data_IF_579243300875
#
_entry.id   IF_579243300875
#
_cell.length_a   1.000
_cell.length_b   1.000
_cell.length_c   1.000
_cell.angle_alpha   90.00
_cell.angle_beta   90.00
_cell.angle_gamma   90.00
#
_symmetry.space_group_name_H-M   'P 1'
#
loop_
_entity.id
_entity.type
_entity.pdbx_description
1 polymer ?
#
# COMPACT_ATOMS: atom_id res chain seq x y z
N UNK A 1 17.83 50.09 27.10
CA UNK A 1 16.97 50.52 27.49
C UNK A 1 16.29 49.22 27.89
N UNK A 2 16.31 48.73 29.42
CA UNK A 2 15.51 47.76 29.98
C UNK A 2 14.57 48.64 30.72
N UNK A 3 13.29 47.75 31.52
CA UNK A 3 13.34 46.54 31.60
C UNK A 3 12.40 45.11 31.70
N UNK A 4 12.74 44.26 32.13
CA UNK A 4 11.33 43.09 32.55
C UNK A 4 11.48 43.56 34.29
N UNK A 5 10.43 43.44 34.55
CA UNK A 5 11.04 42.24 35.72
C UNK A 5 9.67 41.13 35.79
N UNK A 6 9.69 39.70 37.11
CA UNK A 6 9.39 39.07 37.81
C UNK A 6 8.47 38.33 38.17
N UNK A 7 8.06 37.00 37.80
CA UNK A 7 8.76 35.89 39.15
C UNK A 7 7.61 35.45 39.72
N UNK A 8 7.08 34.29 39.61
CA UNK A 8 6.62 33.68 40.39
C UNK A 8 6.28 31.86 40.73
N UNK A 9 7.37 31.63 41.26
CA UNK A 9 7.99 29.79 41.77
C UNK A 9 6.50 29.17 42.52
N UNK A 10 6.10 27.99 41.87
CA UNK A 10 4.97 27.11 42.43
C UNK A 10 5.40 25.57 42.97
N UNK A 11 6.50 24.95 43.65
CA UNK A 11 6.34 23.63 43.45
C UNK A 11 5.58 23.46 44.44
N UNK A 12 5.05 22.26 44.22
CA UNK A 12 4.32 20.96 44.75
C UNK A 12 4.56 19.73 44.88
N UNK A 13 4.59 18.78 45.14
CA UNK A 13 5.19 17.32 45.55
C UNK A 13 4.13 16.46 45.72
N UNK A 14 4.10 15.99 44.88
CA UNK A 14 3.79 14.28 44.73
C UNK A 14 2.41 13.22 46.23
N UNK A 15 2.00 13.02 45.81
CA UNK A 15 1.09 11.60 46.32
C UNK A 15 -0.10 11.15 45.86
N UNK A 16 -0.30 9.45 45.94
CA UNK A 16 -1.48 9.27 45.32
C UNK A 16 -2.69 8.80 46.27
N UNK A 17 -3.61 9.41 45.94
CA UNK A 17 -4.60 8.63 46.89
C UNK A 17 -5.95 8.10 45.97
N UNK A 18 -6.38 6.96 46.29
CA UNK A 18 -7.67 6.07 45.68
C UNK A 18 -9.17 6.63 46.15
N UNK A 19 -10.03 6.61 45.71
CA UNK A 19 -11.28 6.54 45.70
C UNK A 19 -12.10 6.71 44.91
N UNK A 20 -13.43 5.55 44.66
CA UNK A 20 -13.93 5.58 43.09
C UNK A 20 -15.46 6.36 43.19
N UNK A 21 -15.21 7.39 42.20
CA UNK A 21 -16.20 8.64 41.86
C UNK A 21 -17.73 7.76 41.41
N UNK A 22 -18.71 7.94 42.27
CA UNK A 22 -20.07 7.54 42.00
C UNK A 22 -20.65 8.89 41.05
N UNK A 23 -20.83 9.22 40.17
CA UNK A 23 -21.28 10.13 39.50
C UNK A 23 -22.89 10.13 39.49
N UNK A 24 -23.27 10.61 40.80
CA UNK A 24 -24.86 11.07 40.66
C UNK A 24 -25.06 12.21 39.55
N UNK A 25 -26.03 12.15 38.56
CA UNK A 25 -26.91 12.73 37.75
C UNK A 25 -28.10 13.19 38.09
N UNK A 26 -28.07 14.23 38.88
CA UNK A 26 -29.27 14.65 39.06
C UNK A 26 -29.64 16.16 38.48
N UNK A 27 -31.18 14.82 37.86
CA UNK A 27 -32.19 15.82 36.59
C UNK A 27 -33.49 16.70 37.67
N UNK A 28 -33.16 17.99 37.54
CA UNK A 28 -33.93 19.08 37.83
C UNK A 28 -35.42 19.36 37.16
N UNK A 29 -36.45 18.16 37.72
CA UNK A 29 -37.76 18.98 36.53
C UNK A 29 -38.95 19.48 37.34
N UNK A 30 -39.28 20.38 36.33
CA UNK A 30 -40.22 21.69 36.57
C UNK A 30 -41.23 21.23 36.40
N UNK A 31 -42.20 21.18 37.67
CA UNK A 31 -43.67 20.78 37.79
C UNK A 31 -44.49 21.61 36.44
N UNK A 32 -45.48 20.08 36.24
CA UNK A 32 -46.42 20.65 35.34
C UNK A 32 -47.84 19.78 36.18
N UNK A 33 -48.67 19.79 36.61
CA UNK A 33 -50.23 19.28 37.27
C UNK A 33 -50.62 18.33 36.89
N UNK A 34 -50.65 16.97 37.64
CA UNK A 34 -51.77 16.43 37.93
C UNK A 34 -52.75 15.32 37.14
N UNK A 35 -52.13 14.01 36.93
CA UNK A 35 -52.40 13.11 37.10
C UNK A 35 -52.32 11.46 37.26
N UNK A 36 -52.63 10.40 38.03
CA UNK A 36 -52.25 9.79 38.99
C UNK A 36 -51.09 8.61 38.05
N UNK A 37 -50.22 8.43 38.67
CA UNK A 37 -49.33 7.38 38.03
C UNK A 37 -49.50 6.29 38.55
N UNK A 38 -49.62 5.51 37.94
CA UNK A 38 -49.49 3.82 38.91
C UNK A 38 -48.27 3.87 39.10
N UNK A 39 -47.58 2.44 39.93
CA UNK A 39 -46.46 2.21 40.80
C UNK A 39 -45.11 1.69 39.46
N UNK A 40 -44.23 2.39 39.81
CA UNK A 40 -43.28 2.38 38.63
C UNK A 40 -42.92 1.15 39.40
N UNK A 41 -42.51 0.01 38.56
CA UNK A 41 -41.75 -1.25 38.82
C UNK A 41 -40.11 -1.25 38.44
N UNK A 42 -39.62 -0.82 39.43
CA UNK A 42 -38.27 -0.78 39.29
C UNK A 42 -37.31 -2.02 38.57
N UNK A 43 -37.40 -2.05 37.19
CA UNK A 43 -36.19 -3.21 36.66
C UNK A 43 -35.04 -2.73 37.20
N UNK A 44 -34.48 -3.66 37.71
CA UNK A 44 -33.32 -3.71 38.33
C UNK A 44 -32.61 -4.36 37.25
N UNK A 45 -31.60 -3.75 36.45
CA UNK A 45 -30.73 -4.30 35.21
C UNK A 45 -29.10 -4.15 35.71
N UNK A 46 -29.41 -5.77 36.13
CA UNK A 46 -27.59 -5.70 36.52
C UNK A 46 -27.05 -5.57 35.60
N UNK A 47 -26.36 -5.19 35.01
CA UNK A 47 -25.34 -5.46 33.97
C UNK A 47 -23.90 -6.33 34.86
N UNK A 48 -24.14 -7.57 34.53
CA UNK A 48 -23.03 -8.47 34.36
C UNK A 48 -21.91 -8.41 33.60
N UNK A 49 -21.03 -7.19 34.52
CA UNK A 49 -19.55 -6.65 33.65
C UNK A 49 -18.41 -8.14 33.56
N UNK A 50 -18.72 -9.53 34.43
CA UNK A 50 -17.90 -10.09 34.45
C UNK A 50 -17.32 -10.99 33.49
N UNK A 51 -17.84 -11.19 32.35
CA UNK A 51 -18.04 -12.30 30.96
C UNK A 51 -17.90 -11.36 29.73
N UNK A 52 -17.05 -10.81 29.22
CA UNK A 52 -16.31 -10.55 27.95
C UNK A 52 -14.81 -10.23 28.24
N UNK A 53 -14.51 -11.72 28.26
CA UNK A 53 -12.43 -11.57 28.00
C UNK A 53 -12.68 -10.82 26.52
N UNK A 54 -11.47 -9.94 26.60
CA UNK A 54 -10.94 -8.96 25.49
C UNK A 54 -10.99 -10.00 24.28
N UNK A 55 -11.59 -9.74 22.88
CA UNK A 55 -11.43 -10.23 21.99
C UNK A 55 -10.37 -10.93 21.54
N UNK A 56 -10.12 -11.99 21.48
CA UNK A 56 -8.41 -12.81 20.99
C UNK A 56 -7.61 -11.93 20.03
N UNK A 57 -7.10 -10.99 20.16
CA UNK A 57 -6.33 -10.34 19.35
C UNK A 57 -6.14 -11.54 18.24
N UNK A 58 -6.62 -11.56 17.08
CA UNK A 58 -6.05 -12.92 15.72
C UNK A 58 -4.45 -12.94 15.77
N UNK A 59 -3.95 -14.13 15.68
CA UNK A 59 -2.42 -14.56 15.78
C UNK A 59 -1.93 -13.83 14.78
N UNK A 60 -0.62 -13.45 14.51
CA UNK A 60 -0.13 -12.13 14.15
C UNK A 60 0.65 -13.51 12.77
N UNK A 61 0.09 -13.16 11.52
CA UNK A 61 0.77 -13.20 10.14
C UNK A 61 2.18 -13.13 10.35
N UNK A 62 2.83 -14.31 10.54
CA UNK A 62 4.42 -14.13 10.48
C UNK A 62 4.86 -13.51 9.07
N UNK A 63 4.88 -13.95 8.05
CA UNK A 63 5.03 -13.85 6.29
C UNK A 63 5.03 -12.23 6.11
N UNK A 64 4.57 -11.68 7.69
CA UNK A 64 4.33 -9.48 7.26
C UNK A 64 5.57 -9.29 7.83
N UNK A 65 6.14 -9.34 8.63
CA UNK A 65 7.27 -9.32 9.40
C UNK A 65 8.56 -9.46 8.80
N UNK A 66 8.96 -7.70 8.71
CA UNK A 66 10.78 -8.23 8.74
C UNK A 66 11.58 -9.29 9.59
N UNK A 67 12.61 -9.17 9.12
CA UNK A 67 13.41 -10.11 10.21
C UNK A 67 13.77 -9.19 11.24
N UNK A 68 13.63 -8.19 11.48
CA UNK A 68 14.17 -7.84 12.91
C UNK A 68 12.48 -7.97 13.94
N UNK A 69 11.44 -7.74 13.30
CA UNK A 69 9.84 -7.77 13.41
C UNK A 69 9.66 -9.31 14.00
N UNK A 70 9.95 -10.19 12.79
CA UNK A 70 10.24 -11.41 13.34
C UNK A 70 10.95 -12.29 14.64
N UNK A 71 11.95 -11.84 14.59
CA UNK A 71 12.81 -11.97 15.84
C UNK A 71 12.30 -11.31 17.13
N UNK A 72 12.06 -10.47 17.15
CA UNK A 72 11.19 -9.74 18.70
C UNK A 72 9.47 -10.49 18.36
N UNK A 73 8.93 -11.06 17.84
CA UNK A 73 7.83 -11.83 17.70
C UNK A 73 8.23 -13.16 18.57
N UNK A 74 8.95 -13.80 17.81
CA UNK A 74 9.31 -14.54 18.36
C UNK A 74 10.34 -15.12 19.54
N UNK A 75 10.87 -14.25 20.43
CA UNK A 75 11.31 -14.10 21.46
C UNK A 75 10.61 -13.43 22.52
N UNK A 76 9.37 -12.50 22.16
CA UNK A 76 8.54 -12.27 22.95
C UNK A 76 7.52 -13.67 22.89
N UNK A 77 7.52 -14.60 22.22
CA UNK A 77 5.98 -15.49 22.37
C UNK A 77 6.60 -16.23 23.14
N UNK A 78 7.44 -16.50 23.51
CA UNK A 78 7.93 -17.99 24.43
C UNK A 78 7.73 -19.09 23.95
N UNK A 79 7.22 -19.63 22.89
CA UNK A 79 7.04 -20.39 21.92
C UNK A 79 9.14 -21.10 21.60
N UNK A 80 9.67 -19.62 21.42
CA UNK A 80 11.16 -20.03 21.20
C UNK A 80 11.97 -19.50 22.25
N UNK A 81 12.97 -19.76 22.43
CA UNK A 81 14.30 -19.70 23.59
C UNK A 81 14.68 -18.48 22.88
N UNK A 82 15.21 -17.53 23.76
CA UNK A 82 15.26 -15.78 23.07
C UNK A 82 16.59 -15.96 22.77
N UNK A 83 17.73 -17.56 23.16
CA UNK A 83 19.13 -17.07 22.32
C UNK A 83 19.19 -17.86 21.11
N UNK A 84 17.96 -18.90 20.93
CA UNK A 84 17.79 -19.35 19.58
C UNK A 84 16.89 -18.49 18.72
N UNK A 85 16.24 -17.48 18.64
CA UNK A 85 15.39 -16.75 18.37
C UNK A 85 16.50 -16.43 16.76
N UNK A 86 17.50 -16.21 16.62
CA UNK A 86 18.01 -15.44 15.45
C UNK A 86 17.83 -16.85 14.57
N UNK A 87 17.87 -18.11 14.84
CA UNK A 87 18.62 -19.35 14.17
C UNK A 87 16.95 -19.55 13.74
N UNK A 88 16.11 -19.22 14.74
CA UNK A 88 14.99 -19.68 13.89
C UNK A 88 14.62 -18.75 13.15
N UNK A 89 14.33 -17.53 13.30
CA UNK A 89 13.84 -16.72 12.07
C UNK A 89 14.41 -16.79 10.88
N UNK A 90 15.94 -17.31 10.49
CA UNK A 90 16.66 -17.61 9.35
C UNK A 90 15.56 -19.03 8.79
N UNK A 91 15.69 -20.02 9.58
CA UNK A 91 14.48 -21.25 9.22
C UNK A 91 13.14 -21.17 8.72
N UNK A 92 12.57 -20.38 9.60
CA UNK A 92 11.01 -19.71 9.25
C UNK A 92 11.66 -18.98 8.10
N UNK A 93 12.43 -17.89 7.90
CA UNK A 93 12.11 -16.98 6.81
C UNK A 93 12.32 -17.52 5.39
N UNK A 94 12.93 -18.79 5.71
CA UNK A 94 13.30 -19.63 3.95
C UNK A 94 12.15 -20.29 4.03
N UNK A 95 11.70 -21.09 4.93
CA UNK A 95 10.58 -21.68 4.64
C UNK A 95 9.34 -20.86 4.21
N UNK A 96 9.30 -19.72 4.56
CA UNK A 96 8.33 -19.26 4.44
C UNK A 96 7.93 -17.88 3.15
N UNK A 97 9.61 -17.70 2.81
CA UNK A 97 9.75 -16.69 1.66
C UNK A 97 10.58 -17.02 0.56
N UNK A 98 11.00 -18.28 0.72
CA UNK A 98 12.02 -19.01 -0.53
C UNK A 98 11.16 -20.47 -0.75
N UNK A 99 10.49 -21.43 -0.13
CA UNK A 99 9.33 -22.37 -0.08
C UNK A 99 7.97 -22.29 -0.45
N UNK A 100 7.94 -21.18 0.33
CA UNK A 100 6.21 -20.19 0.44
C UNK A 100 5.52 -21.23 1.12
N UNK A 101 5.70 -22.20 2.43
CA UNK A 101 5.35 -22.73 3.06
C UNK A 101 4.16 -21.94 3.72
N UNK A 102 2.50 -22.99 4.08
CA UNK A 102 1.64 -21.65 4.80
C UNK A 102 1.01 -22.63 5.86
N UNK A 103 2.16 -23.80 6.36
CA UNK A 103 1.82 -24.74 7.77
C UNK A 103 3.15 -24.94 8.29
N UNK A 104 3.15 -24.41 9.66
CA UNK A 104 4.20 -25.01 10.14
C UNK A 104 5.06 -26.35 10.58
N UNK A 105 3.95 -27.29 10.04
CA UNK A 105 4.22 -29.19 9.99
C UNK A 105 5.19 -29.36 9.10
N UNK A 106 5.15 -28.32 7.49
CA UNK A 106 6.05 -28.09 6.45
C UNK A 106 7.67 -28.05 7.04
N UNK A 107 7.58 -27.20 8.22
CA UNK A 107 9.29 -26.70 8.21
C UNK A 107 9.87 -27.52 9.04
N UNK A 108 10.71 -28.81 8.36
CA UNK A 108 11.02 -30.31 9.21
C UNK A 108 12.15 -29.79 9.70
N UNK A 109 13.20 -28.73 9.58
CA UNK A 109 14.48 -28.23 10.05
C UNK A 109 14.05 -27.68 11.56
N UNK A 110 12.80 -27.21 11.87
CA UNK A 110 12.41 -26.85 13.36
C UNK A 110 12.24 -27.96 13.99
N UNK A 111 12.06 -28.26 15.38
CA UNK A 111 11.71 -29.56 16.05
C UNK A 111 10.46 -29.35 16.37
N UNK A 112 9.62 -30.39 16.52
CA UNK A 112 8.26 -30.52 16.38
C UNK A 112 7.38 -30.00 17.36
N UNK A 113 8.40 -29.51 18.38
CA UNK A 113 7.40 -29.26 19.92
C UNK A 113 7.64 -27.88 19.35
N UNK A 114 9.01 -26.94 19.17
CA UNK A 114 8.89 -25.67 18.37
C UNK A 114 8.01 -25.47 17.17
N UNK A 115 7.67 -25.96 16.57
CA UNK A 115 6.57 -25.94 15.29
C UNK A 115 4.99 -25.63 15.94
N UNK A 116 4.51 -26.93 16.80
CA UNK A 116 3.67 -26.56 17.75
C UNK A 116 3.34 -25.80 18.22
N UNK A 117 4.05 -25.29 19.13
CA UNK A 117 4.26 -23.88 19.89
C UNK A 117 4.36 -22.69 19.15
N UNK A 118 4.86 -22.34 18.22
CA UNK A 118 4.85 -21.35 16.84
C UNK A 118 2.92 -21.62 16.23
N UNK A 119 2.49 -22.90 16.30
CA UNK A 119 1.25 -23.13 14.98
C UNK A 119 0.28 -22.28 16.45
N UNK A 120 0.32 -22.54 17.73
CA UNK A 120 -0.78 -22.33 18.39
C UNK A 120 -0.56 -20.77 18.58
N UNK A 121 0.66 -19.66 18.01
CA UNK A 121 0.72 -18.35 18.00
C UNK A 121 0.51 -17.33 16.92
N UNK A 122 1.05 -17.97 15.78
CA UNK A 122 1.25 -17.60 14.99
C UNK A 122 0.60 -18.27 13.67
N UNK A 123 0.35 -17.41 12.56
CA UNK A 123 -0.29 -18.40 11.41
C UNK A 123 0.68 -17.69 10.41
N UNK A 124 0.56 -18.95 9.21
CA UNK A 124 0.77 -18.52 7.72
C UNK A 124 -0.20 -18.11 6.55
N UNK A 125 -1.05 -17.63 6.86
CA UNK A 125 -2.17 -17.87 6.07
C UNK A 125 -2.08 -16.54 4.99
N UNK A 126 -2.56 -16.93 3.68
CA UNK A 126 -2.56 -16.49 2.42
C UNK A 126 -3.95 -15.71 2.77
N UNK A 127 -4.14 -14.40 1.87
CA UNK A 127 -5.16 -14.42 1.74
C UNK A 127 -6.55 -14.77 0.58
N UNK A 128 -7.44 -15.00 1.05
CA UNK A 128 -8.30 -15.46 -0.26
C UNK A 128 -8.60 -14.50 -1.53
N UNK A 129 -8.57 -14.92 -3.08
CA UNK A 129 -8.46 -14.73 -3.92
C UNK A 129 -10.06 -14.54 -3.58
N UNK A 130 -11.01 -13.75 -4.52
CA UNK A 130 -12.04 -13.49 -4.61
C UNK A 130 -12.62 -13.66 -6.28
N UNK A 131 -11.30 -13.53 -7.14
CA UNK A 131 -11.64 -13.78 -8.46
C UNK A 131 -9.99 -13.43 -9.39
N UNK A 132 -10.07 -13.97 -10.29
CA UNK A 132 -8.95 -14.51 -11.29
C UNK A 132 -9.49 -14.55 -12.44
N UNK A 133 -9.17 -12.99 -13.47
CA UNK A 133 -8.99 -13.04 -14.22
C UNK A 133 -7.76 -13.19 -15.08
N UNK A 134 -7.96 -13.56 -16.77
CA UNK A 134 -6.58 -14.05 -17.28
C UNK A 134 -7.16 -13.49 -18.94
N UNK A 135 -6.75 -12.61 -19.28
CA UNK A 135 -6.35 -11.80 -20.68
C UNK A 135 -5.85 -12.36 -21.43
N UNK A 136 -6.46 -12.17 -22.69
CA UNK A 136 -5.88 -13.07 -24.11
C UNK A 136 -3.99 -12.73 -24.40
N UNK A 137 -3.72 -11.65 -23.78
CA UNK A 137 -1.99 -11.22 -23.78
C UNK A 137 -1.75 -11.81 -22.70
N UNK A 138 -2.31 -12.67 -21.80
CA UNK A 138 -1.21 -13.48 -20.71
C UNK A 138 -1.35 -12.86 -19.31
N UNK A 139 -1.88 -11.41 -19.19
CA UNK A 139 -2.11 -11.30 -18.17
C UNK A 139 -2.88 -11.63 -17.24
N UNK A 140 -2.62 -11.74 -15.98
CA UNK A 140 -3.70 -12.60 -15.08
C UNK A 140 -3.73 -11.43 -14.03
N UNK A 141 -4.87 -10.62 -13.51
CA UNK A 141 -5.52 -10.22 -12.65
C UNK A 141 -6.06 -11.10 -11.28
N UNK A 142 -5.52 -10.33 -9.93
CA UNK A 142 -6.43 -10.91 -8.97
C UNK A 142 -7.25 -10.27 -8.31
N UNK A 143 -8.56 -10.01 -7.67
CA UNK A 143 -8.83 -9.74 -6.40
C UNK A 143 -8.67 -9.91 -5.19
N UNK A 144 -8.09 -9.80 -4.35
CA UNK A 144 -7.70 -10.63 -3.27
C UNK A 144 -7.97 -9.76 -2.08
N UNK A 145 -8.80 -10.72 -1.40
CA UNK A 145 -9.54 -10.53 -0.02
C UNK A 145 -8.84 -10.13 1.23
N UNK A 146 -8.43 -9.30 2.06
CA UNK A 146 -7.50 -9.65 3.22
C UNK A 146 -8.57 -9.37 4.35
N UNK A 147 -9.69 -9.16 4.35
CA UNK A 147 -11.10 -9.06 5.50
C UNK A 147 -12.51 -8.83 4.62
N UNK A 148 -13.28 -9.19 5.47
CA UNK A 148 -14.75 -8.70 4.90
C UNK A 148 -14.29 -7.09 4.45
N UNK A 149 -15.24 -7.13 3.65
CA UNK A 149 -14.81 -5.64 2.65
C UNK A 149 -13.65 -4.96 2.26
N UNK A 150 -13.09 -5.55 2.55
CA UNK A 150 -11.04 -5.15 2.42
C UNK A 150 -10.43 -6.18 1.06
N UNK A 151 -10.70 -5.79 -0.06
CA UNK A 151 -10.22 -5.83 -1.51
C UNK A 151 -9.53 -5.19 -1.63
N UNK A 152 -8.53 -5.37 -2.65
CA UNK A 152 -7.23 -5.07 -3.79
C UNK A 152 -7.50 -5.78 -4.79
N UNK A 153 -6.93 -5.25 -6.14
CA UNK A 153 -6.21 -5.58 -7.24
C UNK A 153 -4.91 -6.03 -7.27
N UNK A 154 -4.45 -7.36 -7.89
CA UNK A 154 -2.62 -7.14 -8.32
C UNK A 154 -3.19 -7.75 -9.65
N UNK A 155 -1.92 -6.98 -10.21
CA UNK A 155 -2.08 -7.53 -11.13
C UNK A 155 -0.26 -8.33 -12.12
N UNK A 156 -0.40 -9.03 -13.05
CA UNK A 156 0.51 -10.00 -13.18
C UNK A 156 0.89 -9.46 -14.66
N UNK A 157 1.87 -9.20 -15.21
CA UNK A 157 1.93 -8.70 -16.84
C UNK A 157 3.68 -9.45 -16.92
N UNK A 158 3.32 -10.71 -18.07
CA UNK A 158 4.20 -11.26 -18.50
C UNK A 158 4.82 -9.95 -19.94
N UNK A 159 6.20 -10.83 -20.08
CA UNK A 159 7.03 -9.93 -20.88
C UNK A 159 7.60 -8.84 -20.54
N UNK A 160 7.63 -8.49 -19.46
CA UNK A 160 7.71 -7.25 -18.73
C UNK A 160 9.09 -6.96 -17.73
N UNK A 161 9.73 -6.12 -18.29
CA UNK A 161 11.29 -6.49 -17.19
C UNK A 161 11.89 -7.38 -17.76
N UNK A 162 12.34 -8.54 -16.90
CA UNK A 162 13.28 -9.63 -17.65
C UNK A 162 12.36 -10.71 -17.73
N UNK A 163 11.36 -10.77 -17.25
CA UNK A 163 10.56 -11.86 -17.71
C UNK A 163 8.59 -11.57 -17.58
N UNK A 164 8.37 -10.81 -16.55
CA UNK A 164 7.23 -10.46 -15.88
C UNK A 164 7.33 -9.35 -14.89
N UNK A 165 6.41 -8.68 -14.88
CA UNK A 165 6.24 -7.59 -13.17
C UNK A 165 4.69 -7.61 -12.88
N UNK A 166 4.88 -7.82 -11.64
CA UNK A 166 3.72 -7.99 -10.52
C UNK A 166 3.56 -6.16 -10.38
N UNK A 167 1.98 -5.77 -10.29
CA UNK A 167 1.76 -4.62 -10.17
C UNK A 167 1.21 -4.99 -8.76
N UNK A 168 1.29 -4.18 -7.68
CA UNK A 168 0.35 -4.38 -6.28
C UNK A 168 0.21 -3.04 -5.83
N UNK A 169 -1.00 -3.43 -5.11
CA UNK A 169 -1.84 -2.19 -4.56
C UNK A 169 -1.17 -1.94 -3.14
N UNK A 170 -1.20 -0.76 -2.81
CA UNK A 170 -0.67 -0.22 -1.23
C UNK A 170 -1.63 0.20 -0.46
N UNK A 171 -2.83 0.79 -1.05
CA UNK A 171 -4.43 0.78 -0.58
C UNK A 171 -5.83 -0.13 -1.15
N UNK A 172 -6.49 0.24 -0.48
CA UNK A 172 -8.12 -0.23 -0.69
C UNK A 172 -8.47 0.94 -0.86
N UNK A 173 -8.54 1.45 -2.30
CA UNK A 173 -8.88 2.39 -2.84
C UNK A 173 -7.87 3.26 -2.46
N UNK A 174 -8.22 4.73 -2.99
CA UNK A 174 -6.84 6.02 -3.09
C UNK A 174 -7.07 6.81 -2.49
N UNK A 175 -6.16 7.63 -1.68
CA UNK A 175 -6.41 8.61 -0.99
C UNK A 175 -6.25 9.74 -1.98
N UNK A 176 -5.60 9.37 -3.36
CA UNK A 176 -6.28 11.10 -4.45
C UNK A 176 -7.14 10.15 -4.98
N UNK A 177 -7.47 11.39 -6.28
CA UNK A 177 -8.55 11.81 -6.84
C UNK A 177 -7.93 11.98 -7.99
N UNK A 178 -7.05 11.00 -8.36
CA UNK A 178 -6.53 11.74 -10.26
C UNK A 178 -7.56 11.21 -11.06
N UNK A 179 -8.44 12.31 -12.23
CA UNK A 179 -9.49 12.13 -12.48
C UNK A 179 -9.42 11.08 -14.18
N UNK A 180 -8.16 11.08 -14.04
CA UNK A 180 -7.96 10.27 -15.01
C UNK A 180 -7.90 8.56 -14.44
N UNK A 181 -7.92 8.30 -13.68
CA UNK A 181 -7.80 6.85 -12.82
C UNK A 181 -9.05 6.39 -12.14
N UNK A 182 -9.16 5.36 -12.81
CA UNK A 182 -10.37 4.63 -11.99
C UNK A 182 -10.43 4.59 -10.42
N UNK A 183 -8.99 3.91 -10.29
CA UNK A 183 -9.09 3.79 -8.08
C UNK A 183 -9.48 5.28 -7.94
N UNK A 184 -9.06 6.44 -8.29
CA UNK A 184 -9.42 7.28 -7.82
C UNK A 184 -10.99 7.97 -7.93
N UNK A 185 -11.54 7.19 -8.31
CA UNK A 185 -13.39 7.56 -8.54
C UNK A 185 -13.69 6.61 -6.49
N UNK A 186 -12.66 6.21 -6.06
CA UNK A 186 -13.17 4.84 -5.32
C UNK A 186 -12.41 5.64 -3.74
N UNK A 187 -13.16 6.35 -3.12
CA UNK A 187 -12.43 6.21 -1.84
C UNK A 187 -11.39 5.72 -0.64
N UNK A 188 -10.79 6.29 -0.02
CA UNK A 188 -10.28 5.35 0.82
C UNK A 188 -10.21 4.70 1.63
N UNK A 189 -10.71 3.16 1.96
CA UNK A 189 -10.72 2.31 2.51
C UNK A 189 -9.87 2.25 3.70
N UNK A 190 -8.48 2.09 3.48
CA UNK A 190 -7.64 1.85 4.54
C UNK A 190 -6.27 1.29 3.62
N UNK A 191 -5.04 1.59 4.38
CA UNK A 191 -3.96 1.58 4.16
C UNK A 191 -4.00 -0.03 4.14
N UNK A 192 -3.10 -0.72 3.23
CA UNK A 192 -2.74 -2.05 3.49
C UNK A 192 -1.60 -1.70 4.31
N UNK A 193 -1.51 -3.24 4.87
CA UNK A 193 -0.35 -4.04 5.78
C UNK A 193 0.69 -3.86 5.46
N UNK A 194 1.96 -4.49 5.92
CA UNK A 194 3.29 -5.17 4.95
C UNK A 194 3.37 -6.65 4.68
N UNK A 195 2.52 -6.91 5.65
CA UNK A 195 1.92 -8.25 5.22
C UNK A 195 0.64 -8.55 3.92
N UNK A 196 -0.14 -7.61 3.80
CA UNK A 196 -0.61 -7.79 2.80
C UNK A 196 -0.43 -7.43 1.51
N UNK A 197 0.82 -6.37 1.67
CA UNK A 197 1.14 -6.09 0.33
C UNK A 197 2.19 -7.11 0.08
N UNK A 198 3.09 -7.99 0.74
CA UNK A 198 3.61 -8.99 0.41
C UNK A 198 3.11 -10.12 0.32
N UNK A 199 1.80 -10.63 0.73
CA UNK A 199 0.66 -11.63 0.00
C UNK A 199 0.28 -11.46 -0.98
N UNK A 200 0.33 -10.15 -1.74
CA UNK A 200 -0.15 -10.31 -3.21
C UNK A 200 1.09 -10.75 -3.64
N UNK A 201 2.52 -10.72 -3.46
CA UNK A 201 3.21 -11.06 -4.19
C UNK A 201 3.52 -12.85 -3.95
N UNK A 202 3.17 -12.97 -2.85
CA UNK A 202 3.26 -14.93 -2.31
C UNK A 202 1.91 -15.16 -3.14
N UNK A 203 0.79 -14.65 -3.32
CA UNK A 203 -0.21 -15.24 -3.92
C UNK A 203 -0.26 -15.26 -5.40
N UNK A 204 0.91 -14.23 -6.48
CA UNK A 204 1.01 -14.54 -7.58
C UNK A 204 1.94 -15.99 -7.31
N UNK A 205 2.97 -15.76 -6.74
CA UNK A 205 4.06 -17.07 -7.12
C UNK A 205 3.27 -18.30 -6.90
N UNK A 206 1.97 -18.63 -5.94
CA UNK A 206 1.30 -19.84 -5.99
C UNK A 206 0.46 -20.34 -6.98
N UNK A 207 -0.11 -18.99 -7.63
CA UNK A 207 -0.81 -19.24 -8.38
C UNK A 207 0.13 -18.96 -9.89
N UNK A 208 1.05 -18.87 -10.07
CA UNK A 208 2.56 -19.26 -10.46
C UNK A 208 3.09 -20.20 -10.81
N UNK A 209 2.97 -20.94 -9.80
CA UNK A 209 3.67 -22.12 -9.44
C UNK A 209 5.13 -22.01 -9.07
N UNK A 210 5.53 -21.19 -9.04
CA UNK A 210 7.06 -20.52 -8.79
C UNK A 210 7.99 -20.62 -7.85
N UNK A 211 7.59 -20.85 -6.47
CA UNK A 211 8.01 -21.85 -5.07
C UNK A 211 9.15 -22.97 -5.96
N UNK A 212 10.31 -22.75 -5.62
CA UNK A 212 11.39 -23.65 -5.96
C UNK A 212 11.87 -23.92 -7.32
N UNK A 213 11.22 -22.34 -8.32
CA UNK A 213 11.62 -22.96 -9.39
C UNK A 213 13.21 -22.52 -9.92
N UNK A 214 13.58 -23.39 -10.47
CA UNK A 214 14.91 -23.27 -11.03
C UNK A 214 15.47 -22.14 -11.57
N UNK A 215 16.52 -21.92 -11.50
CA UNK A 215 17.04 -20.45 -11.37
C UNK A 215 17.01 -19.93 -12.94
N UNK A 216 16.64 -18.74 -13.66
CA UNK A 216 16.41 -18.46 -14.41
C UNK A 216 14.71 -18.89 -15.34
N UNK A 217 14.42 -19.49 -14.82
CA UNK A 217 12.51 -19.84 -14.77
C UNK A 217 11.65 -19.10 -14.49
N UNK A 218 12.20 -18.11 -13.78
CA UNK A 218 11.20 -17.20 -12.49
C UNK A 218 10.34 -16.54 -13.61
N UNK A 219 9.00 -16.52 -13.93
CA UNK A 219 8.12 -15.32 -14.53
C UNK A 219 7.91 -14.06 -13.81
N UNK A 220 7.74 -14.40 -12.41
CA UNK A 220 7.60 -13.11 -11.60
C UNK A 220 9.28 -12.66 -11.15
N UNK A 221 9.95 -11.25 -11.69
CA UNK A 221 11.13 -10.71 -11.79
C UNK A 221 11.03 -9.43 -11.12
N UNK A 222 9.91 -8.79 -11.62
CA UNK A 222 10.06 -7.21 -11.36
C UNK A 222 8.99 -7.06 -10.43
N UNK A 223 8.84 -5.63 -9.57
CA UNK A 223 7.15 -5.52 -8.71
C UNK A 223 7.49 -3.75 -9.13
N UNK A 224 6.06 -3.49 -9.17
CA UNK A 224 5.97 -2.23 -9.07
C UNK A 224 4.86 -1.86 -8.60
N UNK A 225 4.96 -0.92 -7.56
CA UNK A 225 3.88 -0.02 -6.96
C UNK A 225 2.77 0.89 -7.96
N UNK A 226 2.26 0.18 -8.50
CA UNK A 226 1.31 1.12 -9.66
C UNK A 226 -0.18 0.86 -9.71
N UNK A 227 -0.56 -0.28 -8.50
CA UNK A 227 -1.88 -0.58 -8.31
C UNK A 227 -2.65 0.18 -7.49
N UNK A 228 -3.56 0.21 -6.81
CA UNK A 228 -4.40 0.59 -6.41
C UNK A 228 -4.08 1.42 -5.06
N UNK A 229 -4.35 2.58 -4.62
CA UNK A 229 -3.54 3.93 -3.87
C UNK A 229 -2.30 4.69 -4.19
N UNK A 230 -2.05 5.53 -3.15
CA UNK A 230 -0.73 5.89 -3.09
C UNK A 230 0.34 5.44 -2.17
N UNK A 231 1.29 5.03 -2.67
CA UNK A 231 2.45 4.07 -1.71
C UNK A 231 2.94 5.43 -0.67
N UNK A 232 3.29 6.31 -0.73
CA UNK A 232 3.78 7.37 -0.07
C UNK A 232 2.90 7.67 1.43
N UNK A 233 1.88 7.59 0.96
CA UNK A 233 1.08 7.89 2.66
C UNK A 233 0.52 6.85 2.95
N UNK A 234 1.39 5.32 2.67
CA UNK A 234 1.63 4.00 3.68
C UNK A 234 3.28 3.56 3.45
N UNK A 235 3.99 4.45 3.71
CA UNK A 235 5.68 4.24 3.21
C UNK A 235 6.26 3.72 4.37
N UNK A 236 5.41 3.15 5.29
CA UNK A 236 6.05 2.78 6.92
C UNK A 236 6.39 0.81 5.94
N UNK A 237 4.63 0.67 6.25
CA UNK A 237 4.18 -0.83 5.09
C UNK A 237 4.68 -1.46 3.98
N UNK A 238 4.67 -0.04 3.32
CA UNK A 238 5.39 -0.13 1.65
C UNK A 238 7.29 -0.42 2.18
N UNK A 239 7.88 0.09 3.03
CA UNK A 239 9.49 -0.01 3.52
C UNK A 239 9.67 -1.43 3.48
N UNK A 240 8.82 -1.91 4.49
CA UNK A 240 8.83 -2.89 5.18
C UNK A 240 8.16 -4.78 4.05
N UNK A 241 7.44 -3.97 3.44
CA UNK A 241 6.90 -4.76 2.36
C UNK A 241 8.48 -5.08 0.69
N UNK A 242 9.14 -4.17 1.03
CA UNK A 242 10.35 -4.04 -0.28
C UNK A 242 11.29 -4.47 0.85
N UNK A 243 11.48 -4.37 2.05
CA UNK A 243 12.48 -5.01 3.04
C UNK A 243 12.05 -6.96 2.89
N UNK A 244 11.29 -7.13 3.38
CA UNK A 244 10.53 -8.45 2.59
C UNK A 244 10.77 -9.82 1.43
N UNK A 245 10.32 -8.12 0.22
CA UNK A 245 10.41 -9.00 -1.14
C UNK A 245 11.60 -8.81 -1.62
N UNK A 246 12.39 -7.83 -1.04
CA UNK A 246 14.21 -7.62 -1.74
C UNK A 246 15.50 -8.66 -0.94
N UNK A 247 14.67 -9.31 0.07
CA UNK A 247 15.73 -10.20 0.83
C UNK A 247 16.38 -11.53 -0.17
N UNK A 248 17.42 -11.61 0.05
CA UNK A 248 18.20 -12.45 -1.04
C UNK A 248 18.00 -13.81 -0.60
N UNK A 249 17.57 -14.25 0.81
CA UNK A 249 17.15 -15.66 1.22
C UNK A 249 16.34 -16.06 1.45
N UNK A 250 15.28 -15.07 0.84
CA UNK A 250 13.71 -15.49 0.54
C UNK A 250 12.95 -15.20 -1.10
N UNK A 251 12.06 -13.99 -1.02
CA UNK A 251 11.44 -13.99 -2.54
C UNK A 251 12.62 -13.36 -3.72
N UNK A 252 13.36 -12.37 -2.92
CA UNK A 252 14.70 -12.06 -3.63
C UNK A 252 14.79 -11.30 -5.04
N UNK A 253 13.95 -10.55 -4.92
CA UNK A 253 13.61 -9.60 -6.06
C UNK A 253 14.16 -8.06 -6.44
N UNK A 254 15.55 -8.11 -6.52
CA UNK A 254 16.37 -7.25 -6.54
C UNK A 254 15.73 -5.69 -6.56
N UNK A 255 16.03 -4.58 -4.97
CA UNK A 255 15.83 -3.12 -5.32
C UNK A 255 15.40 -2.57 -6.44
N UNK A 256 16.27 -2.80 -7.50
CA UNK A 256 16.86 -2.17 -8.90
C UNK A 256 15.68 -2.61 -9.97
N UNK A 257 15.05 -3.71 -9.52
CA UNK A 257 13.74 -4.26 -10.42
C UNK A 257 12.60 -3.91 -9.26
N UNK A 258 12.72 -3.47 -8.16
CA UNK A 258 11.22 -2.42 -7.80
C UNK A 258 10.93 -1.33 -7.71
N UNK A 259 10.01 -1.31 -8.26
CA UNK A 259 9.68 0.54 -9.07
C UNK A 259 8.31 1.01 -7.63
N UNK A 260 8.99 2.34 -6.77
CA UNK A 260 7.71 2.72 -6.64
C UNK A 260 7.36 3.95 -6.93
N UNK A 261 6.03 3.58 -7.46
CA UNK A 261 5.34 5.15 -8.18
C UNK A 261 4.33 6.29 -7.33
N UNK A 262 4.66 7.06 -7.47
CA UNK A 262 4.22 8.54 -6.55
C UNK A 262 3.52 9.34 -7.40
N UNK A 263 2.39 10.15 -6.94
CA UNK A 263 2.05 11.30 -7.72
C UNK A 263 2.54 12.51 -7.09
N UNK A 264 3.24 12.15 -5.88
CA UNK A 264 4.16 13.47 -5.86
C UNK A 264 4.10 14.18 -3.78
N UNK A 265 4.10 13.39 -3.31
CA UNK A 265 4.31 13.21 -1.92
C UNK A 265 5.34 13.91 -1.56
N UNK A 266 5.49 15.30 -1.81
CA UNK A 266 6.78 15.43 -1.60
C UNK A 266 8.07 15.00 -0.58
N UNK A 267 7.20 15.63 0.66
CA UNK A 267 7.99 15.35 2.11
C UNK A 267 8.70 13.59 2.14
N UNK A 268 7.85 12.99 1.71
CA UNK A 268 7.95 11.25 1.73
C UNK A 268 9.12 10.86 0.44
N UNK A 269 9.58 11.42 -0.37
CA UNK A 269 10.20 10.87 -1.28
C UNK A 269 11.81 10.98 -1.06
N UNK A 270 12.29 11.75 -0.35
CA UNK A 270 13.31 11.62 -0.09
C UNK A 270 13.39 10.41 1.37
N UNK A 271 12.70 10.01 2.04
CA UNK A 271 12.39 9.13 2.95
C UNK A 271 12.56 7.91 2.48
N UNK A 272 11.69 7.50 1.26
CA UNK A 272 11.69 6.45 0.72
C UNK A 272 13.12 5.85 -0.08
N UNK A 273 13.49 6.92 -0.89
CA UNK A 273 14.93 6.51 -0.81
C UNK A 273 16.01 6.28 0.00
N UNK A 274 15.83 7.13 1.02
CA UNK A 274 16.65 6.56 2.50
C UNK A 274 16.85 5.11 3.06
N UNK A 275 15.46 4.83 3.24
CA UNK A 275 14.98 3.68 3.93
C UNK A 275 14.80 2.40 2.33
N UNK A 276 15.03 2.38 1.41
CA UNK A 276 14.11 1.19 0.62
C UNK A 276 15.33 1.50 -0.26
N UNK A 277 15.98 2.07 -1.05
CA UNK A 277 16.81 2.28 -2.28
C UNK A 277 16.19 1.72 -3.88
N UNK A 278 14.76 2.21 -3.60
CA UNK A 278 14.12 1.61 -4.52
C UNK A 278 14.18 2.63 -5.56
N UNK A 279 13.75 1.85 -6.95
CA UNK A 279 13.37 2.67 -8.24
C UNK A 279 12.36 3.63 -7.84
N UNK A 280 12.84 4.91 -8.43
CA UNK A 280 11.73 5.98 -8.22
C UNK A 280 10.88 6.28 -9.47
N UNK A 281 9.41 5.91 -9.60
CA UNK A 281 8.62 6.76 -10.65
C UNK A 281 7.57 7.48 -10.60
N UNK A 282 7.34 8.99 -11.14
CA UNK A 282 6.32 9.88 -10.45
C UNK A 282 5.45 9.83 -11.89
N UNK A 283 4.45 10.20 -11.50
CA UNK A 283 2.68 10.84 -11.92
C UNK A 283 3.05 11.83 -12.20
N UNK A 284 3.71 12.32 -13.30
CA UNK A 284 3.67 13.52 -13.53
C UNK A 284 2.34 13.78 -14.29
N UNK A 285 2.18 13.59 -15.44
CA UNK A 285 0.95 13.53 -16.54
C UNK A 285 0.68 15.11 -17.17
N UNK A 286 1.29 16.14 -16.31
CA UNK A 286 1.41 17.75 -17.06
C UNK A 286 3.05 18.20 -16.98
N UNK A 287 2.63 19.55 -17.59
CA UNK A 287 3.89 20.44 -17.99
C UNK A 287 3.72 21.87 -17.70
N UNK A 288 2.55 21.89 -17.05
CA UNK A 288 1.98 22.98 -15.87
C UNK A 288 0.92 22.89 -15.14
N UNK A 289 1.17 23.39 -13.82
CA UNK A 289 0.54 23.57 -12.14
C UNK A 289 -0.55 23.56 -12.61
N UNK A 290 -1.48 24.12 -13.62
CA UNK A 290 -2.70 24.51 -14.14
C UNK A 290 -3.78 22.92 -14.40
N UNK A 291 -2.90 22.62 -15.08
CA UNK A 291 -3.76 21.40 -15.88
C UNK A 291 -3.72 20.50 -14.83
N UNK A 292 -1.98 20.41 -13.86
CA UNK A 292 -1.88 19.21 -13.28
C UNK A 292 -2.64 19.46 -11.93
N UNK A 293 -3.15 20.36 -11.45
CA UNK A 293 -3.95 20.56 -10.80
C UNK A 293 -5.88 19.87 -10.74
N UNK A 294 -6.12 19.85 -12.39
CA UNK A 294 -7.07 19.28 -12.54
C UNK A 294 -6.91 17.85 -12.84
N UNK A 295 -5.84 17.19 -13.26
CA UNK A 295 -5.15 15.78 -13.31
C UNK A 295 -5.24 15.09 -12.19
N UNK A 296 -3.89 15.49 -11.63
CA UNK A 296 -3.76 15.14 -10.53
C UNK A 296 -3.98 16.14 -9.30
N UNK A 297 -4.87 16.28 -8.11
CA UNK A 297 -5.45 17.19 -7.44
C UNK A 297 -4.47 17.59 -5.75
N UNK A 298 -3.57 16.49 -5.99
CA UNK A 298 -2.10 16.47 -4.70
C UNK A 298 -1.74 17.48 -5.40
N UNK A 299 -1.38 18.04 -6.30
CA UNK A 299 -0.05 19.18 -7.21
C UNK A 299 -0.59 20.46 -6.36
N UNK A 300 -2.00 20.74 -6.36
CA UNK A 300 -2.36 21.79 -5.48
C UNK A 300 -1.83 22.39 -3.56
N UNK A 301 -1.27 20.96 -3.68
CA UNK A 301 -0.47 20.75 -2.38
C UNK A 301 1.27 20.98 -2.56
N UNK A 302 1.61 20.44 -3.28
CA UNK A 302 2.96 20.35 -4.05
C UNK A 302 2.74 20.20 -5.40
N UNK A 303 3.27 21.70 -5.73
CA UNK A 303 3.20 22.07 -7.35
C UNK A 303 4.78 21.17 -7.96
N UNK A 304 4.50 21.41 -9.35
CA UNK A 304 5.44 20.83 -10.20
C UNK A 304 7.23 21.25 -9.54
N UNK A 305 7.64 22.25 -9.42
CA UNK A 305 8.54 23.01 -9.06
C UNK A 305 8.88 22.12 -7.86
N UNK A 306 8.31 22.02 -6.81
CA UNK A 306 8.30 21.13 -5.39
C UNK A 306 9.17 19.44 -5.60
N UNK A 307 8.00 19.53 -6.53
CA UNK A 307 7.76 17.93 -7.20
C UNK A 307 9.69 17.62 -7.15
N UNK A 308 10.00 18.47 -8.43
CA UNK A 308 11.07 17.95 -9.35
C UNK A 308 12.54 18.79 -8.06
N UNK A 309 12.23 19.56 -7.28
CA UNK A 309 13.31 19.78 -6.26
C UNK A 309 13.57 18.37 -5.59
N UNK A 310 12.36 17.63 -4.98
CA UNK A 310 12.39 16.73 -4.31
C UNK A 310 13.18 15.66 -4.87
N UNK A 311 12.29 15.08 -6.58
CA UNK A 311 13.18 14.36 -7.31
C UNK A 311 14.89 14.08 -7.54
N UNK A 312 15.41 15.72 -7.82
CA UNK A 312 16.20 16.05 -7.59
C UNK A 312 17.33 15.61 -6.50
N UNK A 313 17.37 15.43 -5.27
CA UNK A 313 17.37 15.58 -4.43
C UNK A 313 16.87 13.95 -3.98
N UNK A 314 16.65 12.70 -4.89
CA UNK A 314 16.34 11.70 -4.43
C UNK A 314 17.40 10.64 -4.47
N UNK A 315 18.21 9.91 -3.27
CA UNK A 315 19.06 8.97 -3.25
C UNK A 315 19.67 8.58 -4.48
N UNK A 316 20.80 8.37 -4.58
CA UNK A 316 21.21 7.77 -5.85
C UNK A 316 20.72 7.99 -7.12
N UNK A 317 20.04 8.87 -7.23
CA UNK A 317 19.34 9.24 -8.51
C UNK A 317 21.36 9.44 -9.33
N UNK A 318 21.35 8.74 -10.75
CA UNK A 318 22.21 8.83 -11.94
C UNK A 318 22.08 8.45 -13.27
N UNK A 319 22.32 9.00 -14.17
CA UNK A 319 22.26 7.96 -15.09
C UNK A 319 22.20 6.64 -15.64
N UNK A 320 22.87 5.98 -14.90
CA UNK A 320 22.80 4.53 -14.33
C UNK A 320 21.23 4.25 -13.43
N UNK A 321 21.02 5.21 -12.60
CA UNK A 321 19.50 4.96 -11.64
C UNK A 321 19.19 6.46 -12.43
N UNK A 322 18.22 5.93 -13.39
CA UNK A 322 17.22 7.19 -13.63
C UNK A 322 15.69 7.16 -12.83
N UNK A 323 15.51 8.20 -12.53
CA UNK A 323 13.70 8.57 -12.53
C UNK A 323 13.13 8.17 -13.64
N UNK A 324 11.89 7.80 -13.29
CA UNK A 324 10.63 7.38 -14.69
C UNK A 324 9.79 8.21 -14.15
N UNK A 325 9.65 9.13 -15.46
CA UNK A 325 8.55 9.85 -15.56
C UNK A 325 6.98 9.26 -16.16
N UNK A 326 6.06 9.30 -15.71
CA UNK A 326 4.85 8.26 -15.89
C UNK A 326 3.98 9.82 -16.97
N UNK A 327 3.70 9.59 -18.05
CA UNK A 327 2.89 10.73 -18.63
C UNK A 327 1.97 9.96 -19.83
N UNK A 328 0.52 9.89 -18.80
CA UNK A 328 -0.70 9.66 -19.72
C UNK A 328 -1.14 10.30 -21.31
N UNK A 329 -1.03 9.61 -21.97
CA UNK A 329 -1.56 10.55 -23.47
C UNK A 329 -3.04 10.79 -23.19
N UNK A 330 -3.84 11.94 -23.24
CA UNK A 330 -5.17 12.08 -23.11
C UNK A 330 -5.13 13.03 -24.43
N UNK A 331 -6.15 12.64 -25.38
CA UNK A 331 -6.22 13.38 -26.93
C UNK A 331 -6.94 14.41 -26.63
N UNK A 332 -6.29 15.73 -27.30
CA UNK A 332 -6.52 16.71 -26.94
C UNK A 332 -6.06 18.29 -25.89
N UNK A 333 -5.44 17.12 -24.86
CA UNK A 333 -5.20 18.26 -23.62
C UNK A 333 -4.06 18.20 -22.87
N UNK A 334 -3.00 17.18 -22.96
CA UNK A 334 -1.79 16.97 -23.21
C UNK A 334 -0.86 16.26 -24.07
N UNK A 335 -0.93 16.36 -25.30
CA UNK A 335 -0.68 15.20 -26.18
C UNK A 335 -0.58 16.02 -27.11
N UNK A 336 0.06 17.57 -26.98
CA UNK A 336 0.49 17.66 -28.18
C UNK A 336 2.33 18.40 -28.59
N UNK A 337 2.77 18.63 -29.86
CA UNK A 337 4.02 19.11 -29.92
C UNK A 337 4.52 19.95 -29.16
N UNK A 338 3.62 20.85 -28.40
CA UNK A 338 4.03 22.14 -27.79
C UNK A 338 4.32 21.63 -26.53
N UNK A 339 3.60 20.59 -25.50
CA UNK A 339 3.22 20.08 -24.32
C UNK A 339 4.65 18.79 -24.26
N UNK A 340 5.03 18.16 -25.17
CA UNK A 340 6.81 17.47 -25.95
C UNK A 340 7.68 17.97 -25.04
N UNK A 341 7.91 19.63 -26.43
CA UNK A 341 8.74 20.39 -25.79
C UNK A 341 8.87 21.07 -24.54
N UNK A 342 7.61 21.34 -23.83
CA UNK A 342 7.64 22.20 -22.27
C UNK A 342 7.96 20.99 -21.60
N UNK A 343 7.50 19.51 -21.80
CA UNK A 343 8.12 18.27 -20.38
C UNK A 343 9.64 18.09 -20.59
N UNK A 344 10.57 18.04 -22.15
CA UNK A 344 11.82 18.43 -22.09
C UNK A 344 12.18 19.49 -20.92
N UNK A 345 11.80 20.80 -21.65
CA UNK A 345 12.55 22.08 -20.65
C UNK A 345 12.42 21.89 -19.70
N UNK A 346 11.08 21.42 -18.80
CA UNK A 346 11.07 20.89 -17.69
C UNK A 346 11.75 20.12 -16.72
N UNK A 347 12.12 18.95 -17.76
CA UNK A 347 13.15 17.95 -17.50
C UNK A 347 14.55 18.02 -17.37
N UNK A 348 14.70 19.27 -17.73
CA UNK A 348 16.41 20.12 -18.08
C UNK A 348 17.19 19.29 -16.75
N UNK A 349 18.17 18.53 -16.77
CA UNK A 349 19.47 18.57 -16.07
C UNK A 349 18.74 16.98 -15.16
N UNK A 350 17.85 16.52 -15.15
CA UNK A 350 17.21 15.29 -14.24
C UNK A 350 17.68 14.07 -14.91
N UNK A 351 18.41 12.92 -14.61
CA UNK A 351 18.70 12.01 -15.42
C UNK A 351 17.03 11.08 -15.05
N UNK A 352 16.49 11.36 -16.28
CA UNK A 352 14.99 10.53 -16.03
C UNK A 352 14.90 9.94 -17.73
N UNK A 353 13.97 8.77 -17.46
CA UNK A 353 13.14 8.71 -18.92
C UNK A 353 12.01 8.63 -18.53
N UNK A 354 10.64 8.89 -19.37
CA UNK A 354 9.63 9.36 -19.97
C UNK A 354 8.94 8.03 -20.29
N UNK A 355 8.22 7.30 -19.65
CA UNK A 355 7.09 6.60 -20.29
C UNK A 355 5.92 7.48 -20.29
N UNK A 356 5.53 7.09 -22.01
CA UNK A 356 4.16 7.55 -22.68
C UNK A 356 3.10 6.51 -22.58
N UNK A 357 2.40 6.92 -21.90
CA UNK A 357 1.09 5.47 -20.99
C UNK A 357 -0.43 5.54 -22.31
N UNK A 358 -0.42 5.22 -23.33
CA UNK A 358 -1.41 5.36 -24.24
C UNK A 358 -2.75 5.52 -23.09
N UNK A 359 -4.03 6.79 -22.84
CA UNK A 359 -4.65 6.32 -22.05
C UNK A 359 -5.59 4.79 -22.03
N UNK A 360 -6.06 4.40 -21.14
CA UNK A 360 -6.74 3.22 -21.09
C UNK A 360 -7.97 3.32 -20.36
N UNK A 361 -9.34 3.44 -21.14
CA UNK A 361 -10.66 4.15 -20.98
C UNK A 361 -11.03 3.07 -20.41
N UNK A 362 -11.99 3.62 -18.81
CA UNK A 362 -12.83 3.21 -17.86
C UNK A 362 -14.53 3.51 -17.96
N UNK A 363 -15.17 2.75 -17.64
CA UNK A 363 -16.29 3.19 -17.22
C UNK A 363 -17.06 4.41 -16.60
N UNK A 364 -17.44 5.39 -17.16
CA UNK A 364 -17.50 6.81 -16.76
C UNK A 364 -16.33 7.77 -16.79
N UNK A 365 -15.25 6.94 -17.56
CA UNK A 365 -14.25 8.17 -18.24
C UNK A 365 -14.70 9.39 -18.81
N UNK A 366 -14.43 9.92 -18.27
CA UNK A 366 -14.29 11.64 -19.56
C UNK A 366 -13.17 11.82 -20.46
N UNK A 367 -12.22 11.24 -20.53
CA UNK A 367 -10.71 11.40 -21.18
C UNK A 367 -11.24 10.30 -22.96
N UNK A 368 -10.54 10.78 -23.62
CA UNK A 368 -9.95 9.70 -24.66
C UNK A 368 -9.09 9.64 -24.90
N UNK A 369 -8.38 7.85 -25.33
CA UNK A 369 -7.09 7.95 -25.49
C UNK A 369 -6.45 8.96 -27.09
N UNK A 370 -4.88 9.53 -26.91
CA UNK A 370 -4.21 10.26 -28.18
C UNK A 370 -4.33 8.89 -29.15
N UNK A 371 -4.52 10.16 -30.57
CA UNK A 371 -3.97 8.78 -31.69
C UNK A 371 -2.75 8.64 -31.70
N UNK A 372 -2.38 7.37 -32.36
CA UNK A 372 -1.59 6.74 -32.37
C UNK A 372 -0.31 7.58 -33.02
N UNK A 373 -0.06 8.64 -34.16
CA UNK A 373 0.43 9.50 -34.64
C UNK A 373 1.13 10.28 -33.94
N UNK A 374 -0.10 11.12 -32.88
CA UNK A 374 0.15 12.24 -32.02
C UNK A 374 1.20 11.25 -30.65
N UNK A 375 1.16 10.52 -30.33
CA UNK A 375 2.01 9.40 -29.28
C UNK A 375 3.02 9.11 -29.87
N UNK A 376 3.73 8.79 -30.95
CA UNK A 376 4.66 8.95 -31.42
C UNK A 376 5.60 10.12 -32.28
N UNK A 377 4.95 10.95 -32.20
CA UNK A 377 5.29 12.33 -32.52
C UNK A 377 5.89 12.91 -31.17
N UNK A 378 4.55 12.68 -30.26
CA UNK A 378 5.38 13.29 -28.98
C UNK A 378 6.85 12.49 -28.68
N UNK A 379 6.50 11.35 -28.56
CA UNK A 379 7.75 10.19 -28.40
C UNK A 379 9.28 10.62 -29.33
N UNK A 380 8.64 11.13 -30.46
CA UNK A 380 10.02 11.45 -31.11
C UNK A 380 10.79 12.84 -30.59
N UNK A 381 9.59 13.74 -30.26
CA UNK A 381 10.40 15.21 -29.65
C UNK A 381 11.34 14.60 -28.75
N UNK A 382 10.38 14.02 -27.49
CA UNK A 382 10.95 13.51 -26.58
C UNK A 382 12.60 13.09 -26.48
N UNK A 383 12.60 11.65 -27.05
CA UNK A 383 13.54 10.84 -27.66
C UNK A 383 14.87 12.21 -28.68
N UNK A 384 14.63 12.95 -29.62
CA UNK A 384 15.38 13.67 -29.81
C UNK A 384 16.12 14.64 -29.28
N UNK A 385 15.66 14.63 -27.73
CA UNK A 385 15.91 15.90 -26.71
C UNK A 385 17.12 15.09 -26.04
N UNK A 386 17.38 13.36 -25.76
CA UNK A 386 18.07 12.84 -24.98
C UNK A 386 17.54 12.19 -24.24
N UNK A 387 16.05 12.04 -24.14
CA UNK A 387 15.19 11.06 -23.09
C UNK A 387 14.56 9.91 -23.78
N UNK A 388 15.06 8.89 -23.25
CA UNK A 388 14.09 7.62 -24.12
C UNK A 388 12.87 8.01 -23.07
N UNK A 389 12.13 7.97 -24.27
CA UNK A 389 10.26 7.58 -24.43
C UNK A 389 10.07 6.77 -24.89
N UNK A 390 9.82 5.54 -24.02
CA UNK A 390 8.93 4.06 -24.35
C UNK A 390 7.69 4.43 -24.45
N UNK A 391 6.62 4.03 -25.56
CA UNK A 391 5.69 3.82 -25.64
C UNK A 391 4.66 2.74 -24.66
N UNK A 392 4.30 2.82 -24.00
CA UNK A 392 3.76 1.68 -23.29
C UNK A 392 2.54 1.06 -24.12
N UNK A 393 2.73 -0.61 -24.15
CA UNK A 393 2.02 -1.05 -24.81
C UNK A 393 0.52 -1.19 -23.70
N UNK A 394 -0.67 -1.25 -23.77
CA UNK A 394 -1.52 -1.57 -23.00
C UNK A 394 -1.60 -2.89 -22.96
N UNK A 395 -1.67 -3.54 -21.99
CA UNK A 395 -1.56 -4.96 -21.93
C UNK A 395 -3.19 -5.07 -20.83
N UNK A 396 -3.59 -6.09 -20.62
CA UNK A 396 -4.95 -6.79 -20.38
C UNK A 396 -6.07 -5.90 -19.97
N UNK A 397 -6.20 -5.01 -21.33
CA UNK A 397 -7.38 -4.02 -21.22
C UNK A 397 -8.75 -4.83 -21.37
N UNK A 398 -9.08 -5.80 -21.94
CA UNK A 398 -10.19 -6.76 -22.12
C UNK A 398 -10.77 -7.49 -20.20
N UNK A 399 -10.06 -7.35 -19.77
CA UNK A 399 -10.39 -7.22 -18.47
C UNK A 399 -10.07 -6.68 -17.05
N UNK A 400 -9.82 -5.59 -17.73
CA UNK A 400 -9.31 -4.28 -17.25
C UNK A 400 -8.28 -3.76 -16.22
N UNK A 401 -7.54 -4.95 -16.60
CA UNK A 401 -5.98 -4.60 -15.93
C UNK A 401 -4.89 -3.74 -16.36
N UNK A 402 -5.17 -2.98 -17.36
CA UNK A 402 -4.13 -1.62 -17.40
C UNK A 402 -3.88 -0.83 -16.48
N UNK A 403 -3.10 -0.29 -16.57
CA UNK A 403 -2.90 0.79 -15.24
C UNK A 403 -3.68 2.41 -15.08
N UNK A 404 -4.19 2.29 -14.41
CA UNK A 404 -5.50 3.50 -14.43
C UNK A 404 -7.04 2.41 -14.64
N UNK A 405 -7.15 1.60 -14.36
CA UNK A 405 -8.51 0.90 -14.94
C UNK A 405 -9.25 -0.35 -13.46
N UNK A 406 -8.08 -0.25 -12.36
CA UNK A 406 -8.26 -0.97 -11.21
C UNK A 406 -8.88 -0.59 -10.85
N UNK A 407 -10.31 -0.97 -9.65
CA UNK A 407 -11.12 -1.02 -8.82
C UNK A 407 -11.42 -1.79 -8.15
N UNK A 408 -11.78 -1.96 -6.76
CA UNK A 408 -12.21 -2.63 -5.96
C UNK A 408 -14.07 -2.10 -5.77
N UNK A 409 -15.02 -3.12 -5.25
CA UNK A 409 -15.59 -2.79 -4.81
C UNK A 409 -15.84 -2.37 -3.13
N UNK A 410 -14.78 -2.74 -2.60
CA UNK A 410 -14.62 -2.07 -0.95
C UNK A 410 -15.39 -0.91 -0.89
N UNK A 411 -16.37 -0.57 0.25
CA UNK A 411 -16.89 0.29 0.62
C UNK A 411 -15.91 0.43 2.26
N UNK A 412 -15.60 2.19 2.93
CA UNK A 412 -15.62 1.82 3.94
C UNK A 412 -16.80 1.68 5.02
N UNK A 413 -16.90 0.59 5.78
CA UNK A 413 -17.63 0.17 6.33
C UNK A 413 -17.74 0.47 7.72
N UNK A 414 -19.19 1.32 8.05
CA UNK A 414 -19.19 2.02 9.21
C UNK A 414 -19.24 1.14 10.65
N UNK A 415 -18.77 1.61 11.52
CA UNK A 415 -17.90 0.76 12.38
C UNK A 415 -19.19 -0.65 13.27
N UNK A 416 -20.53 0.23 13.17
CA UNK A 416 -21.29 -1.44 13.94
C UNK A 416 -21.60 -2.40 12.34
N UNK A 417 -21.28 -1.70 11.41
CA UNK A 417 -21.14 -3.16 10.35
C UNK A 417 -19.79 -3.94 10.20
N UNK A 418 -19.14 -3.56 10.67
CA UNK A 418 -17.52 -4.16 10.48
C UNK A 418 -17.67 -5.09 12.16
N UNK A 419 -18.54 -4.89 13.47
CA UNK A 419 -19.04 -5.74 14.11
C UNK A 419 -19.58 -6.46 13.85
N UNK A 420 -20.76 -6.67 13.19
CA UNK A 420 -21.81 -6.87 12.18
C UNK A 420 -21.17 -8.72 11.78
N UNK A 421 -20.09 -8.05 10.77
CA UNK A 421 -19.81 -9.01 10.09
C UNK A 421 -18.57 -9.71 10.50
N UNK A 422 -17.45 -9.16 11.52
CA UNK A 422 -16.80 -10.04 12.61
C UNK A 422 -17.42 -11.21 13.43
N UNK A 423 -18.48 -11.14 13.85
CA UNK A 423 -19.18 -11.89 14.43
C UNK A 423 -20.25 -12.56 13.52
N UNK A 424 -20.55 -12.99 12.62
CA UNK A 424 -20.59 -13.99 11.45
C UNK A 424 -19.70 -14.87 11.11
N UNK A 425 -18.50 -14.45 11.17
CA UNK A 425 -17.22 -15.08 10.52
C UNK A 425 -16.66 -15.66 11.64
N UNK A 426 -16.82 -15.70 12.81
CA UNK A 426 -16.37 -16.37 14.25
C UNK A 426 -17.52 -17.30 14.43
#
# INVERSE_FOLDING_TARGET
>A
MIPSPLAGEGVCVSGPCPLPLTAMVTFCAKERRSSPIPPTVALSITLDLSRSAPPAVPPANLSGLTRAQLQAALADSGAVAPAMARMRVGQAWGWMHKHGVTDFAAMTNIAKEARAALAERFVLTRPRIVERQESRDGVVKWLVSFAPGVEAETVFIPDVGRSGALCVSSQVGCTLNCTFCHTGTQALVRNLTAAEIVAQVQVARDDLGEWMAPEGSRRLTNVVFMGMGEPLYNLDAVADALDIISDNEGIAISRRRITVSTSGVVPQIKALGERTSAMLAISLHATNDALRDELVPLNRRYPIADLLGAVRGYPGLSNARRVTFEYVMLKGINDSPAEARALVRLLAGIPAKINLIPFNPWPGSPYECSDRRVIETFADIVNRAGYASPIRKPRGRDIQAACGQLKSESEKLRASARRRLSDQTA
#
